data_IF_337421122057
#
_entry.id   IF_337421122057
#
_cell.length_a   1.000
_cell.length_b   1.000
_cell.length_c   1.000
_cell.angle_alpha   90.00
_cell.angle_beta   90.00
_cell.angle_gamma   90.00
#
_symmetry.space_group_name_H-M   'P 1'
#
loop_
_entity.id
_entity.type
_entity.pdbx_description
1 polymer ?
#
# COMPACT_ATOMS: atom_id res chain seq x y z
N UNK A 1 9.54 4.06 3.31
CA UNK A 1 10.06 3.86 1.87
C UNK A 1 8.51 4.34 1.50
N UNK A 2 7.56 4.64 2.17
CA UNK A 2 6.14 5.35 1.65
C UNK A 2 6.77 7.06 1.97
N UNK A 3 7.23 7.34 2.42
CA UNK A 3 7.17 8.94 2.90
C UNK A 3 8.67 9.25 1.25
N UNK A 4 9.61 8.42 1.34
CA UNK A 4 10.31 8.31 -0.13
C UNK A 4 9.62 8.33 -1.54
N UNK A 5 8.80 7.20 -1.13
CA UNK A 5 7.92 7.10 -2.38
C UNK A 5 6.98 8.03 -2.78
N UNK A 6 6.32 8.88 -1.86
CA UNK A 6 5.36 9.62 -2.27
C UNK A 6 6.15 11.17 -2.75
N UNK A 7 7.43 11.70 -2.16
CA UNK A 7 8.18 12.39 -2.36
C UNK A 7 8.59 12.29 -4.17
N UNK A 8 8.91 10.95 -4.22
CA UNK A 8 9.23 10.68 -6.08
C UNK A 8 7.96 10.93 -6.88
N UNK A 9 6.89 11.29 -5.78
CA UNK A 9 5.08 11.16 -7.10
C UNK A 9 5.04 12.75 -7.23
N UNK A 10 5.16 13.34 -8.60
CA UNK A 10 4.24 14.55 -9.33
C UNK A 10 2.89 14.45 -8.70
N UNK A 11 2.89 16.23 -8.05
CA UNK A 11 1.58 16.33 -7.98
C UNK A 11 1.22 16.18 -6.56
N UNK A 12 2.17 14.96 -5.79
CA UNK A 12 1.91 14.91 -4.24
C UNK A 12 2.50 15.79 -3.26
N UNK A 13 1.99 16.71 -3.07
CA UNK A 13 2.54 18.09 -2.20
C UNK A 13 2.32 17.90 -1.07
N UNK A 14 1.62 16.69 -0.27
CA UNK A 14 1.18 17.16 0.65
C UNK A 14 0.99 15.62 1.29
N UNK A 15 2.06 14.84 2.50
CA UNK A 15 1.63 13.76 2.77
C UNK A 15 0.90 13.40 4.14
N UNK A 16 -0.05 13.05 4.51
CA UNK A 16 -0.30 13.28 5.99
C UNK A 16 0.04 12.63 6.55
N UNK A 17 0.72 11.98 7.71
CA UNK A 17 0.76 11.17 8.72
C UNK A 17 0.19 11.14 9.76
N UNK A 18 -0.84 10.16 10.32
CA UNK A 18 -1.03 9.99 11.35
C UNK A 18 -1.17 8.41 12.28
N UNK A 19 -1.80 8.47 12.91
CA UNK A 19 -2.10 7.02 14.16
C UNK A 19 -3.83 7.04 13.91
N UNK A 20 -3.93 5.44 12.91
CA UNK A 20 -5.26 5.27 13.44
C UNK A 20 -5.29 3.55 13.76
N UNK A 21 -6.30 3.91 15.18
CA UNK A 21 -6.15 2.17 15.90
C UNK A 21 -5.08 1.94 16.38
N UNK A 22 -4.02 3.20 16.63
CA UNK A 22 -2.10 3.19 17.46
C UNK A 22 -1.53 2.81 16.40
N UNK A 23 -2.02 2.70 14.78
CA UNK A 23 -0.94 2.53 14.00
C UNK A 23 -0.61 3.05 12.55
N UNK A 24 0.40 3.44 12.10
CA UNK A 24 1.00 4.20 11.24
C UNK A 24 -0.22 4.68 10.37
N UNK A 25 -0.03 5.55 9.69
CA UNK A 25 -1.26 5.51 8.59
C UNK A 25 -1.01 7.03 7.54
N UNK A 26 -0.73 6.76 6.47
CA UNK A 26 -0.38 7.53 5.35
C UNK A 26 -1.12 8.23 4.39
N UNK A 27 -1.73 8.88 3.95
CA UNK A 27 -2.68 9.43 3.20
C UNK A 27 -2.63 10.38 2.52
N UNK A 28 -2.84 10.75 1.14
CA UNK A 28 -2.97 12.05 0.70
C UNK A 28 -4.41 12.87 -0.39
N UNK A 29 -4.35 13.54 -0.63
CA UNK A 29 -5.68 13.66 -0.95
C UNK A 29 -5.69 13.49 -2.49
N UNK A 30 -5.64 12.58 -2.91
CA UNK A 30 -5.06 12.13 -4.60
C UNK A 30 -5.21 10.55 -4.53
N UNK A 31 -5.27 10.23 -3.25
CA UNK A 31 -5.47 8.26 -3.07
C UNK A 31 -5.89 8.01 -2.13
N UNK A 32 -5.77 6.47 -2.12
CA UNK A 32 -6.31 5.61 -0.69
C UNK A 32 -5.03 5.84 0.36
N UNK A 33 -5.49 5.89 1.55
CA UNK A 33 -4.59 5.70 2.77
C UNK A 33 -4.21 4.54 2.61
N UNK A 34 -2.88 4.42 3.14
CA UNK A 34 -1.99 3.28 3.37
C UNK A 34 -1.75 2.75 5.30
N UNK A 35 -1.75 2.00 6.07
CA UNK A 35 -1.70 1.60 7.13
C UNK A 35 -0.68 0.55 7.09
N UNK A 36 0.08 0.66 8.14
CA UNK A 36 0.96 -0.25 8.74
C UNK A 36 0.67 -0.90 9.98
N UNK A 37 0.35 -2.18 10.13
CA UNK A 37 -0.57 -3.23 11.02
C UNK A 37 0.86 -4.39 11.36
N UNK A 38 0.94 -3.94 12.89
CA UNK A 38 1.88 -5.31 13.17
C UNK A 38 1.10 -5.49 14.77
N UNK A 39 0.97 -6.82 15.18
CA UNK A 39 0.85 -7.57 16.45
C UNK A 39 1.23 -8.86 17.26
N UNK A 40 1.44 -8.15 18.41
CA UNK A 40 2.09 -9.12 19.49
C UNK A 40 2.07 -10.67 19.78
N UNK A 41 0.64 -11.09 18.85
CA UNK A 41 0.26 -12.57 18.77
C UNK A 41 0.93 -12.88 17.88
N UNK A 42 1.26 -12.13 16.97
CA UNK A 42 2.27 -12.74 15.41
C UNK A 42 3.14 -11.39 15.76
N UNK A 43 4.37 -11.52 16.12
CA UNK A 43 5.96 -10.69 16.19
C UNK A 43 6.29 -10.72 15.28
N UNK A 44 6.55 -11.75 14.21
CA UNK A 44 7.22 -12.27 13.09
C UNK A 44 6.61 -11.45 11.83
N UNK A 45 5.37 -11.28 11.63
CA UNK A 45 5.02 -10.40 10.27
C UNK A 45 4.39 -8.92 10.92
N UNK A 46 3.87 -8.30 9.77
CA UNK A 46 3.42 -7.29 9.82
C UNK A 46 3.00 -6.67 8.24
N UNK A 47 1.91 -6.14 8.13
CA UNK A 47 0.83 -5.78 6.72
C UNK A 47 0.40 -4.64 7.04
N UNK A 48 0.82 -4.59 5.34
CA UNK A 48 0.38 -3.14 4.46
C UNK A 48 -0.84 -2.70 4.09
N UNK A 49 -1.91 -2.66 4.60
CA UNK A 49 -3.27 -2.19 4.73
C UNK A 49 -4.03 -1.38 3.31
N UNK A 50 -4.54 -1.82 2.85
CA UNK A 50 -5.42 -0.79 1.50
C UNK A 50 -6.49 -0.97 2.03
N UNK A 51 -7.37 0.04 1.49
CA UNK A 51 -8.63 0.30 1.48
C UNK A 51 -9.36 -1.10 0.73
N UNK A 52 -10.06 -1.99 1.61
CA UNK A 52 -11.15 -2.80 0.97
C UNK A 52 -11.62 -2.38 -0.12
N UNK A 53 -12.52 -1.42 -0.06
CA UNK A 53 -13.48 -0.83 -0.91
C UNK A 53 -12.43 0.31 -2.65
N UNK A 54 -11.74 -0.69 -2.82
CA UNK A 54 -11.08 0.03 -3.85
C UNK A 54 -10.61 -1.03 -4.66
N UNK A 55 -9.88 -1.07 -5.61
CA UNK A 55 -9.78 -1.70 -6.81
C UNK A 55 -8.19 -2.15 -6.36
N UNK A 56 -7.28 -1.73 -5.25
CA UNK A 56 -6.08 -1.80 -5.11
C UNK A 56 -5.48 -2.75 -5.20
N UNK A 57 -5.85 -4.04 -3.72
CA UNK A 57 -5.72 -5.21 -3.83
C UNK A 57 -5.67 -6.30 -4.84
N UNK A 58 -6.60 -5.90 -5.62
CA UNK A 58 -7.22 -7.03 -6.46
C UNK A 58 -6.58 -6.66 -7.83
N UNK A 59 -6.16 -5.67 -8.04
CA UNK A 59 -5.37 -4.94 -9.01
C UNK A 59 -3.96 -5.85 -8.87
N UNK A 60 -3.63 -5.81 -7.39
CA UNK A 60 -1.63 -6.36 -7.11
C UNK A 60 -1.95 -7.79 -7.47
N UNK A 61 -2.99 -8.52 -7.16
CA UNK A 61 -3.02 -10.10 -7.25
C UNK A 61 -2.98 -9.88 -8.73
N UNK A 62 -3.60 -9.72 -9.57
CA UNK A 62 -3.46 -9.49 -10.99
C UNK A 62 -1.90 -9.62 -11.45
N UNK A 63 -1.57 -8.59 -10.87
CA UNK A 63 0.03 -8.16 -11.42
C UNK A 63 1.11 -8.57 -11.15
N UNK A 64 1.00 -8.81 -9.14
CA UNK A 64 1.85 -9.06 -8.56
C UNK A 64 1.99 -10.68 -8.31
N UNK A 65 0.88 -11.39 -8.09
CA UNK A 65 1.02 -12.76 -7.70
C UNK A 65 2.00 -13.57 -7.22
N UNK A 66 3.18 -13.24 -7.65
CA UNK A 66 3.85 -14.15 -7.66
C UNK A 66 5.14 -13.28 -6.27
N UNK A 67 4.88 -12.26 -6.31
CA UNK A 67 5.44 -11.26 -5.59
C UNK A 67 5.49 -11.02 -3.99
N UNK A 68 4.22 -10.80 -3.82
CA UNK A 68 3.29 -10.91 -2.30
C UNK A 68 3.01 -11.82 -2.09
N UNK A 69 2.12 -11.89 -0.19
CA UNK A 69 1.53 -12.50 -0.01
C UNK A 69 0.67 -11.76 0.51
N UNK A 70 -1.11 -11.99 -0.25
CA UNK A 70 -2.08 -11.24 0.43
C UNK A 70 -3.00 -11.86 1.29
N UNK A 71 -3.31 -11.20 2.15
CA UNK A 71 -4.70 -11.21 2.88
C UNK A 71 -6.16 -10.08 2.72
N UNK A 72 -6.56 -11.03 1.91
CA UNK A 72 -8.25 -10.92 1.34
C UNK A 72 -7.97 -9.65 0.20
N UNK A 73 -8.60 -8.91 0.29
CA UNK A 73 -8.42 -7.72 -0.82
C UNK A 73 -8.10 -6.54 0.31
N UNK A 74 -7.32 -6.54 1.11
CA UNK A 74 -7.14 -5.32 1.84
C UNK A 74 -5.58 -5.46 2.45
N UNK A 75 -4.93 -6.43 2.18
CA UNK A 75 -3.30 -6.42 2.57
C UNK A 75 -2.48 -7.12 2.23
N UNK A 76 -0.83 -6.62 2.16
CA UNK A 76 -0.23 -7.39 1.79
C UNK A 76 0.77 -7.88 3.05
N UNK A 77 0.67 -9.43 3.22
CA UNK A 77 1.49 -9.59 4.87
C UNK A 77 2.91 -9.84 4.22
N UNK A 78 3.91 -9.26 5.31
CA UNK A 78 4.93 -9.37 5.54
C UNK A 78 6.09 -10.49 6.77
N UNK A 79 6.60 -11.31 6.50
CA UNK A 79 7.70 -11.60 7.43
C UNK A 79 8.74 -10.84 7.38
N UNK A 80 9.13 -10.77 8.70
CA UNK A 80 10.38 -9.70 9.34
C UNK A 80 11.65 -10.18 8.68
N UNK A 81 11.73 -11.46 7.97
CA UNK A 81 12.72 -11.87 7.83
C UNK A 81 12.91 -11.92 6.35
N UNK A 82 11.72 -11.88 5.85
CA UNK A 82 11.84 -12.22 3.87
C UNK A 82 12.67 -10.83 3.30
N UNK A 83 12.96 -10.91 2.26
CA UNK A 83 13.42 -10.38 1.55
C UNK A 83 12.39 -9.47 0.67
N UNK A 84 12.04 -8.33 0.69
CA UNK A 84 10.97 -7.00 0.08
C UNK A 84 11.40 -6.95 -1.09
N UNK A 85 9.86 -7.59 -2.25
CA UNK A 85 10.54 -7.12 -3.85
C UNK A 85 9.81 -5.23 -3.87
N UNK A 86 10.76 -4.26 -3.20
CA UNK A 86 11.07 -3.48 -3.35
C UNK A 86 10.61 -2.62 -4.44
N UNK A 87 10.71 -2.67 -5.63
CA UNK A 87 10.26 -2.29 -6.85
C UNK A 87 8.72 -2.03 -6.90
N UNK A 88 8.08 -3.68 -7.28
CA UNK A 88 6.78 -4.10 -7.15
C UNK A 88 5.94 -2.85 -5.80
N UNK A 89 6.89 -2.96 -4.54
CA UNK A 89 5.95 -2.68 -3.52
C UNK A 89 5.95 -0.80 -3.62
N UNK A 90 6.86 -0.37 -4.25
CA UNK A 90 7.15 0.95 -4.74
C UNK A 90 5.82 1.07 -5.35
N UNK A 91 5.65 0.60 -6.49
CA UNK A 91 4.47 0.64 -7.42
C UNK A 91 3.34 0.55 -6.76
N UNK A 92 3.01 -0.49 -5.63
CA UNK A 92 1.59 -0.53 -5.33
C UNK A 92 1.31 0.72 -4.11
N UNK A 93 2.72 1.22 -3.12
CA UNK A 93 2.65 1.88 -3.02
C UNK A 93 1.97 3.55 -3.32
N UNK A 94 2.65 4.02 -5.04
CA UNK A 94 2.52 4.99 -5.59
C UNK A 94 0.82 4.73 -6.01
N UNK A 95 0.45 3.60 -6.54
CA UNK A 95 -1.13 3.26 -6.67
C UNK A 95 -1.96 3.75 -5.91
N UNK A 96 -1.30 3.30 -4.81
CA UNK A 96 -2.78 3.83 -3.50
C UNK A 96 -2.72 5.80 -3.43
N UNK A 97 -1.46 6.18 -3.13
CA UNK A 97 -1.45 7.88 -2.86
C UNK A 97 -1.73 8.43 -4.31
N UNK A 98 -2.19 7.41 -5.46
CA UNK A 98 -2.81 8.17 -6.40
C UNK A 98 -3.93 7.93 -6.97
N UNK A 99 -4.52 6.72 -6.19
CA UNK A 99 -6.27 6.40 -6.58
C UNK A 99 -6.73 6.51 -7.12
N UNK A 100 -7.15 7.88 -6.52
CA UNK A 100 -8.21 8.69 -7.14
C UNK A 100 -7.98 9.28 -8.37
N UNK A 101 -6.94 9.60 -8.74
CA UNK A 101 -6.56 9.91 -10.29
C UNK A 101 -6.36 8.60 -11.02
N UNK A 102 -6.59 7.49 -10.92
CA UNK A 102 -6.14 6.50 -11.31
C UNK A 102 -7.31 5.63 -11.68
N UNK A 103 -8.37 5.43 -10.62
CA UNK A 103 -9.15 4.10 -10.34
C UNK A 103 -10.46 4.20 -11.67
N UNK A 104 -10.59 4.67 -12.92
CA UNK A 104 -11.27 4.36 -13.82
C UNK A 104 -10.09 3.94 -14.85
N UNK A 105 -9.32 3.78 -14.93
CA UNK A 105 -8.38 3.51 -15.98
C UNK A 105 -8.11 1.79 -15.37
N UNK A 106 -8.41 1.01 -16.59
CA UNK A 106 -8.07 -0.55 -16.58
C UNK A 106 -6.24 -0.66 -16.19
N UNK A 107 -6.88 -1.70 -14.76
CA UNK A 107 -5.63 -2.31 -14.43
C UNK A 107 -4.99 -0.80 -13.19
N UNK A 108 -5.84 0.18 -12.95
CA UNK A 108 -4.89 1.77 -12.46
C UNK A 108 -3.73 2.16 -13.36
N UNK A 109 -4.34 1.71 -14.54
CA UNK A 109 -2.98 2.26 -15.36
C UNK A 109 -1.91 1.64 -15.56
N UNK A 110 -1.52 0.23 -14.75
CA UNK A 110 -0.59 -0.57 -14.74
C UNK A 110 -0.46 -0.96 -16.31
#
# INVERSE_FOLDING_TARGET
>A
LILDTALNIEGIHHLEETLKWGEPSYASKRGSAIRIGWKESNPHQYAMYFNCNTKLVATFKEVFHNRFCFEGNRAIAFHVDEEISIAELVQCISLSLTYHSRKHLPMLGL
#
